data_IF_316148125634
#
_entry.id   IF_316148125634
#
_cell.length_a   1.000
_cell.length_b   1.000
_cell.length_c   1.000
_cell.angle_alpha   90.00
_cell.angle_beta   90.00
_cell.angle_gamma   90.00
#
_symmetry.space_group_name_H-M   'P 1'
#
loop_
_entity.id
_entity.type
_entity.pdbx_description
1 polymer ?
#
# COMPACT_ATOMS: atom_id res chain seq x y z
N UNK A 1 8.95 -0.32 -3.74
CA UNK A 1 7.72 -0.10 -3.18
C UNK A 1 7.82 0.37 -1.33
N UNK A 2 7.23 1.23 -1.17
CA UNK A 2 6.80 2.26 0.36
C UNK A 2 5.94 1.59 1.15
N UNK A 3 6.00 1.24 2.58
CA UNK A 3 4.82 1.42 2.96
C UNK A 3 5.19 1.04 4.52
N UNK A 4 4.16 0.88 5.41
CA UNK A 4 4.33 0.73 6.61
C UNK A 4 3.45 0.55 7.62
N UNK A 5 2.57 -0.38 8.52
CA UNK A 5 1.78 -0.75 9.26
C UNK A 5 1.18 0.22 10.11
N UNK A 6 0.32 0.34 10.06
CA UNK A 6 -0.51 1.22 11.32
C UNK A 6 -1.50 0.93 11.76
N UNK A 7 -2.11 1.04 13.22
CA UNK A 7 -3.41 0.72 13.44
C UNK A 7 -4.63 0.21 12.57
N UNK A 8 -4.71 1.43 11.74
CA UNK A 8 -5.48 1.34 10.93
C UNK A 8 -5.29 0.00 9.52
N UNK A 9 -4.54 -0.14 9.54
CA UNK A 9 -3.91 -1.29 8.29
C UNK A 9 -2.65 -0.81 8.04
N UNK A 10 -2.48 -1.01 6.63
CA UNK A 10 -1.19 -1.17 6.03
C UNK A 10 -1.39 0.26 5.27
N UNK A 11 0.04 1.09 5.10
CA UNK A 11 -0.23 2.56 4.54
C UNK A 11 0.90 2.11 3.36
N UNK A 12 0.54 2.07 2.23
CA UNK A 12 1.46 1.85 1.32
C UNK A 12 1.53 3.29 0.31
N UNK A 13 3.00 3.73 -0.05
CA UNK A 13 3.15 4.95 -0.86
C UNK A 13 2.21 4.13 -2.22
N UNK A 14 2.10 5.41 -2.69
CA UNK A 14 1.07 5.23 -4.18
C UNK A 14 1.17 6.14 -5.06
N UNK A 15 1.89 6.98 -6.38
CA UNK A 15 1.62 8.25 -7.04
C UNK A 15 1.88 9.23 -5.74
N UNK A 16 2.73 9.21 -4.98
CA UNK A 16 3.12 10.53 -4.51
C UNK A 16 2.65 10.37 -3.29
N UNK A 17 1.64 9.76 -2.37
CA UNK A 17 1.14 9.78 -1.49
C UNK A 17 0.89 8.43 -1.07
N UNK A 18 0.47 8.58 0.48
CA UNK A 18 -0.15 7.45 0.94
C UNK A 18 -1.55 6.92 1.10
N UNK A 19 -1.82 5.55 0.23
CA UNK A 19 -3.22 5.05 0.77
C UNK A 19 -3.00 3.73 1.39
N UNK A 20 -4.45 3.86 2.10
CA UNK A 20 -4.34 2.55 3.19
C UNK A 20 -5.27 1.56 2.54
N UNK A 21 -4.70 0.55 2.60
CA UNK A 21 -4.49 -1.16 2.53
C UNK A 21 -5.01 -1.56 3.69
N UNK A 22 -5.16 -2.63 3.24
CA UNK A 22 -5.96 -3.76 4.61
C UNK A 22 -4.89 -4.65 4.98
N UNK A 23 -3.89 -5.32 3.92
CA UNK A 23 -2.77 -5.58 4.13
C UNK A 23 -1.62 -4.99 3.67
N UNK A 24 -0.66 -5.38 3.56
CA UNK A 24 0.62 -5.24 2.93
C UNK A 24 0.33 -6.15 1.24
N UNK A 25 -0.01 -7.47 1.22
CA UNK A 25 -0.59 -8.16 0.22
C UNK A 25 -1.12 -7.17 -0.72
N UNK A 26 -2.16 -6.73 0.04
CA UNK A 26 -3.11 -5.93 -0.74
C UNK A 26 -2.55 -4.79 -1.61
N UNK A 27 -1.71 -4.27 -1.05
CA UNK A 27 -0.86 -3.00 -1.66
C UNK A 27 -0.17 -3.76 -2.85
N UNK A 28 0.53 -5.08 -2.92
CA UNK A 28 2.01 -5.18 -3.52
C UNK A 28 1.02 -6.12 -4.92
N UNK A 29 -0.29 -6.38 -4.75
CA UNK A 29 -1.10 -7.09 -5.55
C UNK A 29 -1.42 -5.45 -6.67
N UNK A 30 -2.03 -4.54 -5.65
CA UNK A 30 -2.35 -3.15 -6.13
C UNK A 30 -1.08 -2.93 -7.37
N UNK A 31 -0.02 -2.48 -6.61
CA UNK A 31 1.68 -2.32 -7.36
C UNK A 31 1.43 -3.28 -8.81
N UNK A 32 1.37 -4.20 -8.12
CA UNK A 32 1.52 -4.94 -9.60
C UNK A 32 0.51 -5.15 -10.45
N UNK A 33 -0.61 -4.64 -10.54
CA UNK A 33 -1.77 -4.68 -11.28
C UNK A 33 -1.44 -3.37 -11.64
N UNK A 34 -0.71 -2.47 -11.32
CA UNK A 34 -0.65 -0.54 -11.97
C UNK A 34 0.18 -0.92 -13.05
N UNK A 35 1.45 -1.62 -12.92
CA UNK A 35 2.39 -1.62 -14.43
C UNK A 35 1.41 -1.97 -15.96
#
# INVERSE_FOLDING_TARGET
MYGYYSSFGYRGFVNGRYELFATEEDYREYMSCVD
#
